data_IF_258473007135
#
_entry.id   IF_258473007135
#
_cell.length_a   1.000
_cell.length_b   1.000
_cell.length_c   1.000
_cell.angle_alpha   90.00
_cell.angle_beta   90.00
_cell.angle_gamma   90.00
#
_symmetry.space_group_name_H-M   'P 1'
#
loop_
_entity.id
_entity.type
_entity.pdbx_description
1 polymer ?
#
# COMPACT_ATOMS: atom_id res chain seq x y z
N UNK A 1 21.19 36.20 67.97
CA UNK A 1 20.75 36.05 66.60
C UNK A 1 21.27 34.74 66.30
N UNK A 2 20.09 34.03 66.14
CA UNK A 2 20.20 32.47 65.95
C UNK A 2 19.93 32.13 64.49
N UNK A 3 20.77 31.71 63.49
CA UNK A 3 20.45 31.65 61.93
C UNK A 3 19.98 30.00 62.13
N UNK A 4 18.75 29.81 61.53
CA UNK A 4 18.34 28.86 60.77
C UNK A 4 18.50 28.52 59.78
N UNK A 5 19.54 27.44 59.58
CA UNK A 5 19.67 26.85 58.25
C UNK A 5 18.10 25.66 57.49
N UNK A 6 17.78 26.17 56.79
CA UNK A 6 16.60 25.83 56.33
C UNK A 6 17.55 24.63 55.23
N UNK A 7 17.38 23.48 55.34
CA UNK A 7 18.22 22.71 54.61
C UNK A 7 16.97 21.87 53.23
N UNK A 8 16.89 22.96 52.21
CA UNK A 8 15.87 22.22 51.10
C UNK A 8 16.36 21.29 50.42
N UNK A 9 15.66 19.89 51.22
CA UNK A 9 16.16 18.74 49.84
C UNK A 9 15.53 18.90 48.46
N UNK A 10 16.09 19.44 47.52
CA UNK A 10 16.21 19.32 46.23
C UNK A 10 16.81 17.67 45.78
N UNK A 11 15.62 17.09 45.87
CA UNK A 11 15.16 15.77 45.30
C UNK A 11 15.40 16.06 43.90
N UNK A 12 15.86 16.52 42.82
CA UNK A 12 15.87 16.36 41.61
C UNK A 12 15.68 14.92 40.89
N UNK A 13 14.35 14.04 41.00
CA UNK A 13 14.11 13.03 40.26
C UNK A 13 14.00 13.66 38.76
N UNK A 14 15.48 13.50 38.25
CA UNK A 14 15.46 13.24 36.73
C UNK A 14 14.54 11.77 36.10
N UNK A 15 13.85 12.13 36.38
CA UNK A 15 13.00 11.15 35.37
C UNK A 15 12.77 11.68 34.28
N UNK A 16 14.12 11.19 33.11
CA UNK A 16 14.17 11.12 32.05
C UNK A 16 13.19 10.41 31.39
N UNK A 17 11.98 10.71 32.06
CA UNK A 17 10.89 9.98 30.48
C UNK A 17 11.22 10.48 29.13
N UNK A 18 11.56 9.41 28.69
CA UNK A 18 11.25 9.23 27.28
C UNK A 18 9.79 9.42 27.01
N UNK A 19 9.92 10.71 26.54
CA UNK A 19 8.63 11.20 25.85
C UNK A 19 8.90 10.38 24.44
N UNK A 20 8.44 9.43 24.06
CA UNK A 20 8.03 9.22 22.66
C UNK A 20 7.22 10.08 21.80
N UNK A 21 7.99 10.95 21.37
CA UNK A 21 7.29 11.97 19.92
C UNK A 21 6.86 10.51 19.03
N UNK A 22 5.26 10.71 18.64
CA UNK A 22 4.88 9.74 17.63
C UNK A 22 5.78 8.52 16.96
N UNK A 23 5.38 7.70 16.69
CA UNK A 23 5.20 6.15 15.82
C UNK A 23 6.47 6.57 15.77
N UNK A 24 7.87 5.61 16.61
CA UNK A 24 9.23 5.30 16.08
C UNK A 24 8.76 4.42 14.47
N UNK A 25 7.78 3.40 14.53
CA UNK A 25 7.40 2.47 13.75
C UNK A 25 6.43 2.78 13.21
N UNK A 26 5.38 3.04 12.20
CA UNK A 26 3.97 2.87 12.14
C UNK A 26 3.78 1.80 10.98
N UNK A 27 2.10 1.66 11.13
CA UNK A 27 1.58 0.35 10.06
C UNK A 27 1.07 1.80 8.87
N UNK A 28 2.20 1.70 7.70
CA UNK A 28 2.28 2.42 6.51
C UNK A 28 1.31 1.92 5.68
N UNK A 29 0.96 0.71 4.91
CA UNK A 29 0.55 0.82 3.99
C UNK A 29 0.01 -1.32 4.18
N UNK A 30 -2.02 -1.35 4.07
CA UNK A 30 -1.71 -2.58 4.06
C UNK A 30 -3.09 -2.79 3.31
N UNK A 31 -3.49 -4.15 2.77
CA UNK A 31 -4.72 -4.57 1.22
C UNK A 31 -5.56 -5.60 2.90
N UNK A 32 -6.33 -5.26 2.87
CA UNK A 32 -7.50 -6.17 3.58
C UNK A 32 -8.31 -6.94 2.99
N UNK A 33 -9.14 -6.33 1.93
CA UNK A 33 -10.28 -6.97 1.04
C UNK A 33 -8.90 -7.43 -0.17
N UNK A 34 -8.17 -8.37 -0.33
CA UNK A 34 -7.90 -8.32 -1.79
C UNK A 34 -8.75 -8.70 -2.76
N UNK A 35 -8.38 -8.63 -4.14
CA UNK A 35 -9.29 -9.26 -5.35
C UNK A 35 -9.34 -10.60 -5.79
N UNK A 36 -10.70 -11.55 -5.26
CA UNK A 36 -10.75 -12.80 -5.88
C UNK A 36 -11.45 -13.52 -4.72
N UNK A 37 -11.90 -14.61 -5.59
CA UNK A 37 -12.49 -15.53 -4.30
C UNK A 37 -12.08 -16.10 -3.33
N UNK A 38 -10.41 -16.56 -3.45
CA UNK A 38 -9.33 -17.03 -2.68
C UNK A 38 -8.17 -16.12 -1.92
N UNK A 39 -8.27 -16.55 -0.75
CA UNK A 39 -7.63 -16.32 0.27
C UNK A 39 -5.91 -15.93 0.44
N UNK A 40 -5.32 -15.55 0.64
CA UNK A 40 -3.85 -15.50 0.65
C UNK A 40 -3.26 -14.22 0.00
N UNK A 41 -3.84 -13.39 -0.57
CA UNK A 41 -3.24 -12.02 -0.90
C UNK A 41 -3.29 -10.56 -0.11
N UNK A 42 -3.67 -10.91 1.50
CA UNK A 42 -3.42 -9.94 2.41
C UNK A 42 -2.17 -9.44 2.43
N UNK A 43 -1.89 -8.56 3.09
CA UNK A 43 -0.33 -7.78 3.19
C UNK A 43 -0.39 -7.19 4.15
N UNK A 44 0.79 -6.38 5.22
CA UNK A 44 0.87 -4.89 5.91
C UNK A 44 2.20 -5.10 5.90
N UNK A 45 2.54 -3.98 6.31
CA UNK A 45 3.58 -2.73 5.69
C UNK A 45 3.39 -1.77 7.20
N UNK A 46 5.03 -2.33 7.43
CA UNK A 46 5.75 -1.11 8.36
C UNK A 46 6.68 -0.09 7.95
N UNK A 47 6.67 0.91 8.61
CA UNK A 47 7.51 1.92 8.31
C UNK A 47 8.10 2.45 9.41
N UNK A 48 9.98 3.07 9.46
CA UNK A 48 10.40 2.88 10.70
C UNK A 48 10.56 4.58 10.30
N UNK A 49 10.42 5.56 10.64
CA UNK A 49 10.30 6.99 10.76
C UNK A 49 11.48 7.55 11.16
N UNK A 50 12.20 6.74 12.28
CA UNK A 50 13.66 7.30 12.96
C UNK A 50 14.63 7.07 11.86
N UNK A 51 16.05 7.70 12.22
CA UNK A 51 16.86 7.88 11.43
C UNK A 51 17.94 6.51 12.10
N UNK A 52 17.70 5.63 12.51
CA UNK A 52 18.00 4.53 12.77
C UNK A 52 17.06 2.99 12.94
N UNK A 53 18.09 2.14 12.64
CA UNK A 53 17.39 0.52 12.40
C UNK A 53 16.85 0.58 14.24
N UNK A 54 15.73 -0.13 13.64
CA UNK A 54 14.95 -0.40 15.07
C UNK A 54 14.75 -1.95 14.83
N UNK A 55 15.25 -2.80 15.71
CA UNK A 55 15.10 -4.25 15.72
C UNK A 55 13.70 -4.31 16.69
N UNK A 56 12.71 -5.29 15.56
CA UNK A 56 10.97 -5.50 15.83
C UNK A 56 10.89 -7.25 16.10
N UNK A 57 11.90 -7.83 15.67
CA UNK A 57 11.94 -9.35 16.43
C UNK A 57 10.99 -9.16 18.16
N UNK A 58 10.02 -10.29 18.11
CA UNK A 58 8.69 -10.00 18.67
C UNK A 58 8.10 -9.37 19.09
N UNK A 59 8.01 -8.25 17.79
CA UNK A 59 7.12 -7.42 17.62
C UNK A 59 5.54 -8.11 17.22
N UNK A 60 4.42 -7.89 17.41
CA UNK A 60 3.17 -8.54 17.31
C UNK A 60 1.89 -7.63 16.60
N UNK A 61 1.77 -7.89 15.30
CA UNK A 61 0.58 -7.46 14.86
C UNK A 61 -0.58 -8.35 16.16
N UNK A 62 -1.57 -7.33 15.94
CA UNK A 62 -2.97 -7.70 16.66
C UNK A 62 -4.21 -6.99 16.30
N UNK A 63 -4.91 -7.72 16.10
CA UNK A 63 -6.51 -7.33 15.63
C UNK A 63 -7.56 -7.91 16.67
N UNK A 64 -8.34 -6.37 15.68
CA UNK A 64 -9.73 -6.67 16.24
C UNK A 64 -11.11 -6.88 15.85
N UNK A 65 -11.77 -7.85 16.21
CA UNK A 65 -13.13 -8.48 15.44
C UNK A 65 -14.49 -8.27 16.16
N UNK A 66 -13.99 -6.72 16.91
CA UNK A 66 -14.90 -6.45 17.98
C UNK A 66 -15.01 -4.56 18.71
N UNK A 67 -16.12 -4.65 19.23
CA UNK A 67 -16.12 -3.09 19.56
C UNK A 67 -14.42 -3.33 21.08
N UNK A 68 -14.62 -4.49 21.54
CA UNK A 68 -13.64 -4.24 22.97
C UNK A 68 -12.77 -5.76 22.65
N UNK A 69 -11.21 -5.01 23.02
CA UNK A 69 -9.79 -6.01 22.45
C UNK A 69 -9.23 -6.49 21.57
N UNK A 70 -7.69 -6.65 21.33
CA UNK A 70 -7.18 -7.11 20.63
C UNK A 70 -6.74 -8.17 20.64
N UNK A 71 -6.47 -9.63 19.97
CA UNK A 71 -5.56 -10.61 19.90
C UNK A 71 -4.64 -10.27 18.89
N UNK A 72 -3.84 -11.25 19.27
CA UNK A 72 -2.43 -11.57 18.57
C UNK A 72 -2.89 -12.49 17.39
N UNK A 73 -1.89 -11.70 16.13
CA UNK A 73 -2.88 -12.06 15.26
C UNK A 73 -1.33 -12.12 14.50
N UNK A 74 -0.56 -11.66 14.33
CA UNK A 74 1.04 -12.16 13.94
C UNK A 74 1.95 -11.41 14.83
N UNK A 75 2.81 -12.84 14.87
CA UNK A 75 3.73 -11.99 15.62
C UNK A 75 5.35 -12.57 14.86
N UNK A 76 6.20 -10.98 14.84
CA UNK A 76 7.25 -11.68 14.12
C UNK A 76 8.53 -11.51 14.70
N UNK A 77 8.57 -12.98 14.41
CA UNK A 77 9.75 -14.36 15.29
C UNK A 77 10.02 -15.14 14.38
N UNK A 78 11.38 -15.57 14.77
CA UNK A 78 12.21 -16.79 13.47
C UNK A 78 12.91 -17.32 14.60
N UNK A 79 13.41 -19.00 14.80
CA UNK A 79 14.07 -19.10 15.46
C UNK A 79 15.66 -19.03 15.15
N UNK A 80 15.85 -18.50 13.91
CA UNK A 80 17.14 -18.17 14.02
C UNK A 80 17.27 -16.70 12.93
N UNK A 81 16.23 -16.06 13.30
CA UNK A 81 16.29 -14.64 12.22
C UNK A 81 15.99 -14.09 13.18
N UNK A 82 17.01 -12.31 13.29
CA UNK A 82 16.26 -11.40 13.66
C UNK A 82 15.60 -10.32 12.53
N UNK A 83 14.49 -9.76 12.91
CA UNK A 83 13.86 -8.81 12.13
C UNK A 83 14.39 -7.49 12.11
N UNK A 84 15.04 -6.86 11.54
CA UNK A 84 15.20 -5.16 11.23
C UNK A 84 14.57 -4.42 10.64
N UNK A 85 13.89 -2.98 10.76
CA UNK A 85 13.85 -2.00 9.86
C UNK A 85 14.73 -1.00 10.14
N UNK A 86 15.12 -0.65 8.61
CA UNK A 86 16.14 0.11 8.59
C UNK A 86 15.71 1.38 9.01
N UNK A 87 16.61 2.46 9.06
CA UNK A 87 16.24 3.94 8.96
C UNK A 87 15.42 4.04 7.73
N UNK A 88 14.29 4.86 8.09
CA UNK A 88 12.99 5.34 6.76
C UNK A 88 13.13 4.31 5.64
N UNK A 89 12.83 3.39 6.33
CA UNK A 89 12.71 1.84 5.29
C UNK A 89 11.36 1.27 5.92
N UNK A 90 11.09 0.61 5.10
CA UNK A 90 9.89 -0.27 4.86
C UNK A 90 10.00 -1.89 5.76
N UNK A 91 8.71 -2.29 6.14
CA UNK A 91 9.30 -4.18 6.32
C UNK A 91 7.64 -4.21 5.92
N UNK A 92 7.45 -5.51 4.89
CA UNK A 92 6.78 -5.85 4.48
C UNK A 92 6.10 -7.10 5.03
N UNK A 93 5.10 -7.54 5.73
CA UNK A 93 4.82 -8.62 5.75
C UNK A 93 3.58 -9.26 5.23
N UNK A 94 3.57 -10.39 4.52
CA UNK A 94 2.57 -10.75 2.91
C UNK A 94 1.96 -12.21 3.58
N UNK A 95 0.88 -12.31 2.62
CA UNK A 95 0.19 -14.04 2.77
C UNK A 95 1.18 -14.29 1.77
N UNK A 96 0.80 -16.06 1.49
CA UNK A 96 1.94 -16.72 0.51
C UNK A 96 1.68 -16.33 -0.86
N UNK A 97 0.79 -16.04 -1.60
CA UNK A 97 0.10 -15.83 -2.74
C UNK A 97 0.38 -14.29 -3.08
N UNK A 98 0.32 -13.24 -2.26
CA UNK A 98 0.99 -12.14 -2.84
C UNK A 98 1.93 -11.67 -4.24
N UNK A 99 3.26 -12.73 -4.04
CA UNK A 99 4.25 -12.69 -4.79
C UNK A 99 3.47 -13.08 -6.14
N UNK A 100 2.34 -13.65 -6.46
CA UNK A 100 1.91 -14.10 -7.87
C UNK A 100 0.90 -12.60 -8.37
N UNK A 101 0.59 -12.24 -7.65
CA UNK A 101 -0.10 -10.65 -8.25
C UNK A 101 1.09 -9.62 -8.20
N UNK A 102 1.89 -9.33 -7.51
CA UNK A 102 3.36 -8.59 -7.66
C UNK A 102 4.29 -9.18 -8.06
N UNK A 103 4.81 -9.48 -9.40
CA UNK A 103 5.96 -10.13 -9.38
C UNK A 103 7.47 -9.29 -9.10
N UNK A 104 7.98 -10.41 -7.84
CA UNK A 104 9.00 -9.98 -7.26
C UNK A 104 10.16 -10.67 -7.72
N UNK A 105 11.39 -9.56 -7.83
CA UNK A 105 12.63 -10.59 -7.46
C UNK A 105 12.99 -11.53 -5.96
N UNK A 106 14.00 -12.27 -6.16
CA UNK A 106 13.96 -12.93 -4.65
C UNK A 106 14.68 -12.53 -3.81
N UNK A 107 14.22 -11.09 -3.35
CA UNK A 107 14.44 -10.23 -2.10
C UNK A 107 13.10 -9.41 -1.43
N UNK A 108 12.14 -10.42 -1.73
CA UNK A 108 10.64 -9.83 -1.07
C UNK A 108 9.89 -10.91 -0.90
N UNK A 109 8.93 -11.25 0.14
CA UNK A 109 8.66 -10.11 0.97
C UNK A 109 10.09 -9.95 1.93
N UNK A 110 9.83 -9.52 3.08
CA UNK A 110 10.42 -9.36 4.26
C UNK A 110 10.18 -10.66 5.68
N UNK A 111 8.77 -10.60 5.64
CA UNK A 111 8.35 -11.92 6.12
C UNK A 111 7.16 -12.02 5.69
N UNK A 112 6.67 -14.10 5.61
CA UNK A 112 5.91 -14.13 5.02
C UNK A 112 4.86 -14.95 6.18
N UNK A 113 3.24 -14.44 6.63
CA UNK A 113 2.45 -15.16 7.58
C UNK A 113 1.77 -16.17 6.77
N UNK A 114 1.03 -16.79 8.11
CA UNK A 114 -0.07 -17.80 7.60
C UNK A 114 -1.06 -17.02 6.61
N UNK A 115 -1.31 -17.75 5.79
CA UNK A 115 -3.07 -17.25 5.23
C UNK A 115 -4.05 -17.98 5.64
N UNK A 116 -3.86 -18.40 7.21
CA UNK A 116 -5.05 -18.82 7.91
C UNK A 116 -5.49 -17.32 8.33
N UNK A 117 -4.41 -16.71 8.21
CA UNK A 117 -4.61 -15.48 9.49
C UNK A 117 -5.18 -14.45 8.64
N UNK A 118 -6.45 -14.24 8.65
CA UNK A 118 -7.15 -13.21 7.93
C UNK A 118 -7.37 -11.66 8.53
N UNK A 119 -7.26 -10.67 8.08
CA UNK A 119 -7.73 -9.37 8.36
C UNK A 119 -9.39 -9.56 7.99
N UNK A 120 -9.96 -8.83 9.01
CA UNK A 120 -11.72 -8.90 8.33
C UNK A 120 -11.93 -7.88 7.11
N UNK A 121 -12.70 -8.16 6.72
CA UNK A 121 -13.86 -7.06 5.51
C UNK A 121 -15.05 -7.08 6.12
N UNK A 122 -15.43 -7.21 7.22
CA UNK A 122 -17.06 -7.24 7.81
C UNK A 122 -16.87 -6.72 9.10
N UNK A 123 -17.24 -5.65 9.27
CA UNK A 123 -18.08 -4.72 10.31
C UNK A 123 -17.07 -4.70 11.68
N UNK A 124 -16.59 -3.74 12.44
CA UNK A 124 -15.82 -3.44 13.06
C UNK A 124 -14.06 -4.18 13.33
N UNK A 125 -13.09 -3.30 12.97
CA UNK A 125 -11.95 -3.92 12.56
C UNK A 125 -10.81 -2.80 12.90
N UNK A 126 -9.91 -3.14 13.56
CA UNK A 126 -8.71 -2.69 13.81
C UNK A 126 -7.08 -4.00 13.65
N UNK A 127 -6.49 -3.04 13.34
CA UNK A 127 -5.10 -3.77 13.62
C UNK A 127 -4.10 -2.80 14.15
N UNK A 128 -3.46 -3.38 15.18
CA UNK A 128 -2.51 -2.21 16.01
C UNK A 128 -0.90 -3.17 16.10
N UNK A 129 -0.34 -2.11 16.19
CA UNK A 129 1.09 -2.61 16.25
C UNK A 129 1.48 -3.07 17.71
N UNK A 130 2.21 -3.83 18.48
CA UNK A 130 2.72 -3.74 19.84
C UNK A 130 4.40 -4.02 19.44
N UNK A 131 4.83 -3.73 20.38
CA UNK A 131 6.52 -4.29 20.71
C UNK A 131 6.46 -5.77 21.59
N UNK A 132 7.54 -6.12 21.18
CA UNK A 132 7.98 -7.61 22.45
C UNK A 132 7.26 -7.39 23.61
N UNK A 133 6.92 -6.30 24.09
CA UNK A 133 6.85 -6.58 25.72
C UNK A 133 5.07 -5.84 25.81
N UNK A 134 4.54 -5.80 24.94
CA UNK A 134 3.15 -5.60 24.56
C UNK A 134 2.70 -4.28 25.17
N UNK A 135 3.49 -3.31 24.72
CA UNK A 135 3.34 -1.45 24.32
C UNK A 135 2.63 -1.59 23.48
N UNK A 136 1.52 -0.77 22.82
CA UNK A 136 1.22 -0.38 21.67
C UNK A 136 2.03 0.62 21.40
N UNK A 137 2.51 0.68 20.19
CA UNK A 137 2.88 1.79 19.16
C UNK A 137 2.45 2.63 17.82
N UNK A 138 1.81 1.66 17.53
CA UNK A 138 0.39 2.47 16.62
C UNK A 138 -0.60 1.27 16.54
N UNK A 139 -1.77 2.16 15.70
CA UNK A 139 -3.39 1.53 15.65
C UNK A 139 -4.18 2.22 14.66
N UNK A 140 -4.77 1.50 13.88
CA UNK A 140 -5.41 1.72 12.53
C UNK A 140 -7.02 1.24 12.63
N UNK A 141 -8.07 1.76 12.94
CA UNK A 141 -9.67 1.00 12.42
C UNK A 141 -9.48 1.55 10.86
N UNK A 142 -10.49 0.62 10.37
CA UNK A 142 -11.01 0.76 8.87
C UNK A 142 -12.06 -0.42 9.13
N UNK A 143 -12.93 -0.05 8.02
CA UNK A 143 -14.09 -1.01 6.87
C UNK A 143 -15.21 -0.40 7.92
N UNK A 144 -15.84 0.30 8.03
CA UNK A 144 -17.33 0.77 8.65
C UNK A 144 -17.46 0.30 9.85
N UNK A 145 -16.28 0.96 10.77
CA UNK A 145 -16.61 1.10 12.10
C UNK A 145 -17.26 1.70 12.52
N UNK A 146 -18.66 1.50 13.21
CA UNK A 146 -19.56 2.56 13.57
C UNK A 146 -19.40 3.49 14.72
N UNK A 147 -19.45 4.61 14.62
CA UNK A 147 -18.77 5.80 15.09
C UNK A 147 -18.80 5.35 17.00
N UNK A 148 -19.51 5.10 17.12
CA UNK A 148 -19.86 4.97 18.55
C UNK A 148 -18.75 3.39 19.33
N UNK A 149 -18.04 3.03 18.23
CA UNK A 149 -16.91 1.75 18.79
C UNK A 149 -15.98 1.82 17.90
N UNK A 150 -15.67 2.84 17.29
CA UNK A 150 -14.48 3.50 16.60
C UNK A 150 -12.89 3.14 17.56
N UNK A 151 -12.46 2.11 17.39
CA UNK A 151 -11.44 2.19 18.43
C UNK A 151 -9.75 2.52 17.76
N UNK A 152 -9.74 3.09 16.26
CA UNK A 152 -8.83 3.92 15.79
C UNK A 152 -7.86 5.26 16.91
N UNK A 153 -7.02 5.71 16.18
CA UNK A 153 -6.14 6.20 16.70
C UNK A 153 -7.36 8.10 16.28
N UNK A 154 -7.18 8.61 17.68
CA UNK A 154 -8.52 10.04 17.11
C UNK A 154 -9.85 9.80 17.87
N UNK A 155 -9.88 8.41 17.92
CA UNK A 155 -11.02 8.09 17.65
C UNK A 155 -11.73 7.61 16.82
N UNK A 156 -11.10 7.43 15.30
CA UNK A 156 -11.30 7.55 13.62
C UNK A 156 -11.35 6.34 13.04
N UNK A 157 -11.53 6.30 12.14
CA UNK A 157 -11.29 5.16 11.34
C UNK A 157 -10.48 5.86 9.72
N UNK A 158 -9.72 5.05 9.29
CA UNK A 158 -8.97 5.15 7.66
C UNK A 158 -10.72 5.16 6.75
N UNK A 159 -10.18 5.24 5.65
CA UNK A 159 -11.49 5.55 5.06
C UNK A 159 -12.00 3.62 4.69
N UNK A 160 -13.22 3.49 3.53
CA UNK A 160 -13.10 2.21 3.20
C UNK A 160 -12.98 1.82 1.67
N UNK A 161 -12.04 0.56 1.60
CA UNK A 161 -10.89 0.35 0.42
C UNK A 161 -11.85 -0.80 0.54
N UNK A 162 -11.84 -0.50 -1.30
CA UNK A 162 -12.40 -1.66 -1.68
C UNK A 162 -11.43 -2.47 -2.21
N UNK A 163 -12.20 -4.06 -2.66
CA UNK A 163 -11.20 -5.13 -2.83
C UNK A 163 -10.26 -4.87 -4.57
N UNK A 164 -8.57 -5.11 -3.49
CA UNK A 164 -7.32 -5.18 -4.43
C UNK A 164 -6.57 -3.38 -3.93
N UNK A 165 -7.54 -2.87 -3.23
CA UNK A 165 -7.11 -1.59 -2.66
C UNK A 165 -6.31 -1.65 -1.82
N UNK A 166 -5.27 -0.59 -1.22
CA UNK A 166 -4.96 -0.18 0.25
C UNK A 166 -5.13 0.91 0.74
N UNK A 167 -5.25 0.84 2.34
CA UNK A 167 -5.34 1.95 3.17
C UNK A 167 -3.57 2.66 3.43
N UNK A 168 -3.68 3.68 2.66
CA UNK A 168 -1.56 4.42 2.79
C UNK A 168 -1.69 5.08 3.82
N UNK A 169 -0.71 5.07 4.41
CA UNK A 169 -0.22 6.86 5.20
C UNK A 169 0.80 8.05 4.35
N UNK A 170 0.06 8.86 3.66
CA UNK A 170 0.50 10.31 2.77
C UNK A 170 1.00 11.52 3.71
N UNK A 171 2.67 11.97 3.95
CA UNK A 171 3.28 11.05 3.54
C UNK A 171 3.81 9.58 4.35
N UNK A 172 4.55 8.51 3.30
CA UNK A 172 5.03 7.74 4.35
C UNK A 172 5.35 8.32 5.79
N UNK A 173 4.91 7.15 6.84
CA UNK A 173 5.20 7.57 8.18
C UNK A 173 4.33 8.86 9.04
N UNK A 174 3.44 8.76 7.82
CA UNK A 174 2.66 10.65 8.62
C UNK A 174 2.01 9.84 9.63
N UNK A 175 2.18 10.28 10.77
CA UNK A 175 1.35 9.88 11.57
C UNK A 175 0.72 11.13 13.06
N UNK A 176 -0.36 11.56 12.72
CA UNK A 176 -0.81 12.79 13.78
C UNK A 176 -2.06 12.54 14.75
N UNK A 177 -1.72 10.46 14.98
CA UNK A 177 -2.98 9.83 16.05
C UNK A 177 -4.10 10.19 15.45
N UNK A 178 -3.92 10.01 13.93
CA UNK A 178 -5.53 10.39 13.34
C UNK A 178 -6.00 9.36 12.33
N UNK A 179 -6.03 8.49 12.24
CA UNK A 179 -6.46 7.67 11.12
C UNK A 179 -6.96 8.22 9.91
N UNK A 180 -8.02 8.96 10.36
CA UNK A 180 -8.99 9.51 9.37
C UNK A 180 -7.95 10.81 8.27
N UNK A 181 -7.23 11.14 9.13
CA UNK A 181 -6.37 12.74 8.77
C UNK A 181 -4.99 11.82 7.86
N UNK A 182 -4.85 10.70 8.41
CA UNK A 182 -3.48 9.63 8.07
C UNK A 182 -3.26 8.54 6.89
N UNK A 183 -4.51 8.52 6.96
CA UNK A 183 -5.08 7.25 5.60
C UNK A 183 -5.99 8.15 4.47
N UNK A 184 -5.54 7.44 3.56
CA UNK A 184 -6.06 7.01 2.07
C UNK A 184 -6.65 6.28 1.36
N UNK A 185 -7.17 5.85 0.84
CA UNK A 185 -7.88 4.90 -0.22
C UNK A 185 -6.56 4.71 -1.30
N UNK A 186 -6.07 3.89 -1.43
CA UNK A 186 -4.89 3.81 -2.59
C UNK A 186 -5.16 2.55 -3.49
N UNK A 187 -5.86 3.27 -4.94
CA UNK A 187 -6.30 2.01 -5.67
C UNK A 187 -4.88 1.39 -6.57
N UNK A 188 -3.38 1.82 -5.72
CA UNK A 188 -2.56 1.33 -6.27
C UNK A 188 -1.68 0.71 -5.13
N UNK A 189 -1.67 -0.10 -4.58
CA UNK A 189 -0.85 -0.56 -3.56
C UNK A 189 0.34 -0.45 -3.67
N UNK A 190 1.55 0.16 -3.09
CA UNK A 190 3.00 0.57 -3.20
C UNK A 190 3.73 -0.27 -2.33
N UNK A 191 3.41 -1.41 -2.03
CA UNK A 191 4.58 -1.94 -1.04
C UNK A 191 5.98 -2.20 -1.29
N UNK A 192 6.45 -1.69 -0.22
CA UNK A 192 7.96 -1.26 0.05
C UNK A 192 8.11 0.08 -0.87
N UNK A 193 7.64 0.98 -0.89
CA UNK A 193 7.70 2.23 -0.93
C UNK A 193 6.79 3.33 -0.88
N UNK A 194 7.58 4.55 -0.44
CA UNK A 194 7.20 5.37 0.02
C UNK A 194 6.90 6.68 -1.35
N UNK A 195 7.69 6.53 -2.64
CA UNK A 195 7.23 7.55 -3.80
C UNK A 195 5.99 7.11 -3.94
N UNK A 196 4.75 7.67 -3.32
CA UNK A 196 3.43 8.09 -3.64
C UNK A 196 2.76 8.23 -5.28
N UNK A 197 2.04 7.84 -5.35
CA UNK A 197 0.55 8.52 -4.67
C UNK A 197 0.56 9.93 -5.53
N UNK A 198 1.60 10.50 -6.41
CA UNK A 198 1.51 11.47 -7.05
C UNK A 198 1.26 11.69 -7.80
N UNK A 199 0.44 10.53 -8.55
CA UNK A 199 -0.31 10.81 -10.02
C UNK A 199 -1.51 10.87 -9.49
N UNK A 200 -1.70 11.89 -8.78
CA UNK A 200 -3.01 13.13 -8.59
C UNK A 200 -3.38 13.69 -10.04
N UNK A 201 -2.74 13.42 -11.49
CA UNK A 201 -2.70 13.90 -12.05
C UNK A 201 -3.11 12.38 -13.00
N UNK A 202 -3.65 12.33 -14.09
CA UNK A 202 -3.76 11.23 -14.95
C UNK A 202 -2.61 11.33 -15.69
N UNK A 203 -1.35 10.23 -15.23
CA UNK A 203 -0.30 10.15 -15.83
C UNK A 203 -0.70 10.03 -17.93
N UNK A 204 0.28 10.75 -18.84
CA UNK A 204 0.41 9.85 -19.80
C UNK A 204 0.84 9.22 -20.56
N UNK A 205 0.22 8.52 -21.48
CA UNK A 205 1.02 7.15 -21.91
C UNK A 205 0.42 7.77 -23.21
N UNK A 206 1.40 7.36 -24.37
CA UNK A 206 1.70 7.55 -25.94
C UNK A 206 1.95 6.23 -26.56
N UNK A 207 1.57 6.55 -28.32
CA UNK A 207 1.97 5.41 -28.89
C UNK A 207 2.91 5.93 -30.00
N UNK A 208 3.56 4.63 -30.16
CA UNK A 208 4.91 5.36 -31.47
C UNK A 208 4.88 4.17 -32.34
N UNK A 209 4.31 4.73 -33.60
CA UNK A 209 4.28 5.64 -34.10
C UNK A 209 2.77 6.27 -33.85
N UNK A 210 2.47 7.57 -33.85
CA UNK A 210 1.15 8.18 -33.87
C UNK A 210 0.93 9.32 -34.47
N UNK A 211 0.46 9.82 -35.87
CA UNK A 211 -0.47 8.39 -35.99
C UNK A 211 -0.12 7.02 -36.61
N UNK A 212 -0.83 6.15 -36.66
CA UNK A 212 -0.08 4.48 -36.64
C UNK A 212 -1.44 4.04 -37.50
N UNK A 213 -0.91 3.22 -38.79
CA UNK A 213 -1.26 2.62 -40.33
C UNK A 213 -0.92 1.21 -39.95
N UNK A 214 -1.99 0.46 -39.44
CA UNK A 214 -1.88 -1.14 -39.71
C UNK A 214 -2.12 -1.46 -40.66
N UNK A 215 -0.88 -2.03 -41.52
CA UNK A 215 -0.58 -2.37 -42.63
C UNK A 215 0.32 -3.46 -42.28
N UNK A 216 -0.05 -4.43 -42.72
CA UNK A 216 0.93 -6.01 -43.17
C UNK A 216 1.04 -6.49 -41.32
N UNK A 217 2.07 -6.46 -41.31
CA UNK A 217 2.63 -7.15 -39.76
C UNK A 217 3.58 -5.91 -38.62
N UNK A 218 3.14 -4.22 -39.45
CA UNK A 218 3.28 -3.57 -38.21
C UNK A 218 2.50 -3.72 -37.41
N UNK A 219 3.01 -3.03 -36.35
CA UNK A 219 2.48 -2.39 -34.62
C UNK A 219 3.15 -1.34 -33.96
N UNK A 220 2.39 -0.65 -33.72
CA UNK A 220 2.90 0.67 -32.53
C UNK A 220 3.09 0.05 -31.38
N UNK A 221 4.17 0.61 -30.61
CA UNK A 221 4.19 0.44 -28.69
C UNK A 221 3.65 1.09 -28.21
N UNK A 222 3.25 0.66 -27.04
CA UNK A 222 2.18 1.94 -26.22
C UNK A 222 3.03 1.89 -25.03
N UNK A 223 3.56 3.45 -25.02
CA UNK A 223 4.88 4.08 -23.85
C UNK A 223 4.24 4.70 -22.91
N UNK A 224 4.24 3.73 -21.44
CA UNK A 224 4.23 4.94 -20.52
C UNK A 224 5.47 5.64 -19.85
N UNK A 225 5.05 6.69 -19.37
CA UNK A 225 6.19 7.00 -18.14
C UNK A 225 7.26 6.44 -17.83
N UNK A 226 8.64 6.67 -17.52
CA UNK A 226 9.43 5.61 -17.18
C UNK A 226 9.20 5.04 -15.57
N UNK A 227 8.76 6.68 -14.85
CA UNK A 227 8.01 6.38 -13.39
C UNK A 227 7.30 5.19 -13.02
N UNK A 228 6.53 4.61 -14.00
CA UNK A 228 5.30 3.88 -14.33
C UNK A 228 6.01 2.35 -14.15
N UNK A 229 7.17 1.93 -14.47
CA UNK A 229 7.52 0.51 -14.74
C UNK A 229 6.84 -0.02 -16.45
N UNK A 230 7.19 -1.18 -16.37
CA UNK A 230 6.70 -1.66 -17.74
C UNK A 230 6.67 -3.18 -17.28
N UNK A 231 6.58 -3.81 -16.62
CA UNK A 231 6.61 -5.09 -15.90
C UNK A 231 5.36 -5.22 -16.05
N UNK A 232 4.83 -6.29 -16.31
CA UNK A 232 3.49 -6.54 -15.83
C UNK A 232 2.22 -5.85 -16.22
N UNK A 233 2.51 -5.21 -17.13
CA UNK A 233 1.61 -4.21 -17.70
C UNK A 233 -0.06 -4.39 -18.17
N UNK A 234 -0.85 -4.09 -18.43
CA UNK A 234 -2.44 -4.37 -18.99
C UNK A 234 -2.56 -3.37 -19.63
N UNK A 235 -3.10 -3.39 -20.67
CA UNK A 235 -2.80 -2.31 -21.50
C UNK A 235 -4.59 -2.76 -22.37
N UNK A 236 -5.25 -1.13 -22.08
CA UNK A 236 -6.75 -1.49 -22.71
C UNK A 236 -7.07 -0.47 -23.97
N UNK A 237 -7.43 -0.22 -24.63
CA UNK A 237 -8.03 0.47 -25.92
C UNK A 237 -9.36 0.07 -25.91
N UNK A 238 -9.95 1.43 -26.13
CA UNK A 238 -10.98 1.79 -26.25
C UNK A 238 -11.20 2.95 -27.63
N UNK A 239 -12.56 2.78 -28.28
CA UNK A 239 -12.94 3.46 -29.12
C UNK A 239 -13.72 4.32 -28.56
N UNK A 240 -14.11 5.59 -29.76
CA UNK A 240 -14.86 6.71 -29.08
C UNK A 240 -16.09 6.78 -28.37
N UNK A 241 -16.51 5.48 -28.76
CA UNK A 241 -18.22 4.87 -27.64
C UNK A 241 -17.25 4.28 -26.49
N UNK A 242 -16.30 4.14 -26.53
CA UNK A 242 -15.75 3.75 -24.77
C UNK A 242 -16.07 2.02 -25.10
N UNK A 243 -15.75 1.62 -25.68
CA UNK A 243 -16.26 -0.06 -25.95
C UNK A 243 -14.93 -0.11 -26.33
N UNK A 244 -14.66 -1.33 -25.34
CA UNK A 244 -13.20 -2.47 -25.70
C UNK A 244 -12.78 -2.19 -26.78
N UNK A 245 -11.42 -2.33 -27.01
CA UNK A 245 -11.40 -3.06 -28.36
C UNK A 245 -10.23 -4.29 -28.51
N UNK A 246 -9.49 -3.95 -27.46
CA UNK A 246 -8.64 -4.84 -27.08
C UNK A 246 -7.83 -4.78 -25.95
N UNK A 247 -7.62 -5.94 -25.12
CA UNK A 247 -6.74 -5.95 -23.97
C UNK A 247 -5.35 -6.88 -24.42
N UNK A 248 -4.30 -6.19 -23.77
CA UNK A 248 -2.89 -6.52 -24.23
C UNK A 248 -2.42 -6.98 -22.94
N UNK A 249 -2.08 -8.07 -22.79
CA UNK A 249 -1.11 -8.71 -21.59
C UNK A 249 0.22 -9.24 -22.00
N UNK A 250 1.63 -8.47 -21.46
CA UNK A 250 2.76 -9.51 -21.55
C UNK A 250 3.38 -8.94 -23.14
N UNK A 251 2.56 -7.51 -23.23
CA UNK A 251 2.92 -7.01 -24.55
C UNK A 251 2.69 -5.17 -24.33
N UNK A 252 3.72 -4.50 -24.69
CA UNK A 252 3.30 -3.18 -24.86
C UNK A 252 2.83 -2.75 -26.63
N UNK A 253 2.83 -3.97 -26.99
CA UNK A 253 2.69 -3.68 -29.04
C UNK A 253 1.67 -3.98 -29.03
N UNK A 254 0.77 -3.12 -30.33
CA UNK A 254 -0.40 -3.54 -30.61
C UNK A 254 -0.82 -3.51 -31.93
N UNK A 255 -0.85 -4.26 -32.72
CA UNK A 255 -1.19 -4.42 -34.23
C UNK A 255 -2.65 -3.75 -35.21
N UNK A 256 -3.08 -2.87 -33.95
CA UNK A 256 -4.29 -1.97 -34.76
C UNK A 256 -5.83 -3.29 -34.97
N UNK A 257 -5.59 -4.46 -34.94
CA UNK A 257 -6.42 -5.26 -34.40
C UNK A 257 -7.51 -5.31 -33.10
N UNK A 258 -9.22 -6.12 -32.98
CA UNK A 258 -9.89 -5.81 -31.98
C UNK A 258 -9.27 -7.67 -31.74
N UNK A 259 -10.15 -7.66 -30.37
CA UNK A 259 -10.30 -9.39 -29.91
C UNK A 259 -10.36 -9.93 -30.80
N UNK A 260 -10.94 -9.69 -31.68
CA UNK A 260 -11.61 -11.26 -32.85
C UNK A 260 -10.69 -10.90 -34.08
N UNK A 261 -9.42 -10.45 -34.40
CA UNK A 261 -8.38 -10.34 -35.15
C UNK A 261 -8.81 -9.17 -36.11
N UNK A 262 -10.19 -8.15 -35.99
CA UNK A 262 -10.47 -7.34 -37.30
C UNK A 262 -9.55 -6.07 -36.81
N UNK A 263 -9.21 -6.07 -38.09
CA UNK A 263 -8.56 -4.31 -38.42
C UNK A 263 -9.34 -2.99 -38.01
N UNK A 264 -9.22 -2.87 -37.03
CA UNK A 264 -9.92 -1.13 -36.31
C UNK A 264 -10.24 -0.31 -37.60
N UNK A 265 -11.56 0.78 -37.00
CA UNK A 265 -11.73 1.66 -38.10
C UNK A 265 -10.83 2.82 -38.25
N UNK A 266 -10.55 4.17 -38.95
CA UNK A 266 -9.74 5.02 -39.29
C UNK A 266 -10.51 5.83 -38.01
N UNK A 267 -9.79 6.24 -36.94
CA UNK A 267 -10.11 7.22 -35.82
C UNK A 267 -9.56 7.08 -34.58
N UNK A 268 -9.73 8.17 -33.77
CA UNK A 268 -8.72 8.28 -32.18
C UNK A 268 -9.72 6.91 -31.58
N UNK A 269 -8.58 6.41 -30.41
CA UNK A 269 -9.10 5.45 -29.79
C UNK A 269 -8.12 6.06 -28.33
N UNK A 270 -8.74 5.00 -27.41
CA UNK A 270 -8.71 5.74 -26.11
C UNK A 270 -7.19 4.46 -25.42
N UNK A 271 -6.15 4.95 -25.03
CA UNK A 271 -5.44 4.00 -24.12
C UNK A 271 -5.77 4.22 -22.24
N UNK A 272 -5.79 3.04 -21.84
CA UNK A 272 -5.79 2.48 -20.52
C UNK A 272 -4.69 1.28 -20.38
N UNK A 273 -3.18 2.47 -20.04
CA UNK A 273 -2.11 1.59 -19.39
C UNK A 273 -2.47 1.70 -17.79
N UNK A 274 -2.23 0.43 -17.01
CA UNK A 274 -2.22 0.05 -15.83
C UNK A 274 -1.10 -1.23 -15.67
N UNK A 275 -0.18 -0.64 -14.94
CA UNK A 275 0.67 -0.97 -14.03
C UNK A 275 1.23 -1.25 -12.63
N UNK A 276 2.10 -1.71 -12.35
CA UNK A 276 2.22 -1.94 -10.84
C UNK A 276 2.17 -0.80 -10.62
N UNK A 277 3.46 0.62 -10.94
CA UNK A 277 3.53 1.31 -9.94
C UNK A 277 2.77 2.44 -10.90
N UNK A 278 1.47 2.39 -11.21
CA UNK A 278 -0.07 2.90 -11.35
C UNK A 278 -0.41 3.17 -12.93
N UNK A 279 -1.31 3.89 -13.46
CA UNK A 279 -2.05 4.42 -14.17
C UNK A 279 -1.07 5.28 -14.81
N UNK A 280 -1.80 5.13 -16.56
CA UNK A 280 -1.82 6.32 -17.49
C UNK A 280 -2.76 6.06 -19.07
N UNK A 281 -3.01 7.48 -18.88
CA UNK A 281 -4.10 7.22 -20.07
C UNK A 281 -3.83 8.27 -21.33
N UNK A 282 -3.44 7.45 -22.67
CA UNK A 282 -3.58 7.76 -23.66
C UNK A 282 -4.34 8.00 -24.85
N UNK A 283 -3.64 8.80 -26.14
CA UNK A 283 -4.81 8.24 -27.24
C UNK A 283 -4.06 8.09 -28.41
N UNK A 284 -4.50 7.40 -28.85
CA UNK A 284 -3.69 6.75 -30.88
C UNK A 284 -5.16 7.15 -31.70
N UNK A 285 -4.42 7.66 -32.55
CA UNK A 285 -4.75 8.12 -33.96
C UNK A 285 -5.04 7.12 -35.30
N UNK A 286 -5.62 6.07 -35.55
CA UNK A 286 -5.50 5.12 -36.27
C UNK A 286 -6.06 5.54 -38.32
N UNK A 287 -5.28 5.15 -39.14
CA UNK A 287 -5.27 5.63 -40.22
C UNK A 287 -4.98 4.46 -41.23
N UNK A 288 -6.16 3.94 -41.47
CA UNK A 288 -6.19 3.46 -42.68
C UNK A 288 -5.77 3.62 -43.89
#
# INVERSE_FOLDING_TARGET
MKKFAIFICCAMLAAGGRLFAGGSVVINEFVYDADGADEGYEWIELYNNTAAAIDITGWKIQKSDSVTGFTDFITISSPTKNFVIGAKSFFLMTHSKVHTIYDWDAAYPDFIYSDELQMSNSSLQGIRLVNASDLEIDRVAYDDVLAADVSGEGGTSAAVAAGGESLTRDPAGADSNNNASDFYVNSFPTPKSGDYGSFRTEAVCYSAPNPFRPTGSNSCQIISPEDKGSLNAVIEIYDLSGMLVVKLTGTNEWNGRNSNGGIVATGNYFIVYKALKGRAKGKITVLR
#
